data_IF_826508033932
#
_entry.id   IF_826508033932
#
_cell.length_a   1.000
_cell.length_b   1.000
_cell.length_c   1.000
_cell.angle_alpha   90.00
_cell.angle_beta   90.00
_cell.angle_gamma   90.00
#
_symmetry.space_group_name_H-M   'P 1'
#
loop_
_entity.id
_entity.type
_entity.pdbx_description
1 polymer ?
#
# COMPACT_ATOMS: atom_id res chain seq x y z
N UNK A 1 -25.57 12.41 2.15
CA UNK A 1 -25.38 12.56 0.80
C UNK A 1 -25.89 11.21 0.09
N UNK A 2 -26.45 11.01 -0.38
CA UNK A 2 -26.82 9.45 -0.69
C UNK A 2 -25.99 9.65 -2.13
N UNK A 3 -24.66 8.77 -2.01
CA UNK A 3 -24.55 8.38 -3.20
C UNK A 3 -25.31 7.41 -4.31
N UNK A 4 -25.88 7.86 -4.91
CA UNK A 4 -26.69 7.25 -6.06
C UNK A 4 -25.86 6.19 -6.94
N UNK A 5 -25.92 4.99 -6.61
CA UNK A 5 -25.51 3.73 -7.22
C UNK A 5 -25.07 4.12 -8.81
N UNK A 6 -24.04 4.33 -9.26
CA UNK A 6 -23.50 4.56 -10.07
C UNK A 6 -24.16 3.29 -11.24
N UNK A 7 -24.74 4.03 -12.46
CA UNK A 7 -24.83 3.47 -13.51
C UNK A 7 -23.84 1.83 -14.19
N UNK A 8 -24.58 0.79 -14.18
CA UNK A 8 -23.73 0.02 -15.01
C UNK A 8 -23.06 0.21 -15.72
N UNK A 9 -23.42 0.72 -16.82
CA UNK A 9 -22.31 1.46 -18.03
C UNK A 9 -21.21 2.52 -17.51
N UNK A 10 -21.44 2.93 -16.59
CA UNK A 10 -21.16 4.71 -16.03
C UNK A 10 -19.54 3.75 -15.49
N UNK A 11 -20.38 2.99 -14.35
CA UNK A 11 -18.73 1.72 -13.71
C UNK A 11 -18.25 1.11 -15.25
N UNK A 12 -18.46 0.52 -15.55
CA UNK A 12 -17.80 -0.52 -16.72
C UNK A 12 -16.83 0.14 -17.82
N UNK A 13 -17.30 1.80 -17.87
CA UNK A 13 -16.54 2.42 -18.51
C UNK A 13 -15.50 3.35 -17.92
N UNK A 14 -15.54 3.45 -16.49
CA UNK A 14 -14.55 4.16 -15.44
C UNK A 14 -13.36 2.99 -15.01
N UNK A 15 -14.08 1.48 -15.05
CA UNK A 15 -13.15 0.43 -15.15
C UNK A 15 -12.47 0.48 -16.48
N UNK A 16 -12.77 0.31 -17.20
CA UNK A 16 -12.19 -0.08 -18.72
C UNK A 16 -11.24 1.54 -19.04
N UNK A 17 -11.00 2.60 -18.46
CA UNK A 17 -10.33 3.67 -18.90
C UNK A 17 -9.62 3.57 -18.29
N UNK A 18 -7.89 3.40 -19.08
CA UNK A 18 -6.49 3.55 -18.87
C UNK A 18 -6.14 4.53 -18.12
N UNK A 19 -5.53 4.46 -16.94
CA UNK A 19 -5.26 5.24 -16.24
C UNK A 19 -3.87 5.50 -15.51
N UNK A 20 -3.03 6.71 -15.48
CA UNK A 20 -2.51 7.31 -14.90
C UNK A 20 -2.62 7.52 -13.35
N UNK A 21 -1.71 7.00 -12.22
CA UNK A 21 -1.86 7.26 -10.81
C UNK A 21 -1.04 8.23 -10.76
N UNK A 22 -0.92 9.20 -10.02
CA UNK A 22 0.58 10.52 -9.71
C UNK A 22 0.47 11.14 -8.29
N UNK A 23 -0.64 10.48 -7.36
CA UNK A 23 -0.09 10.45 -6.03
C UNK A 23 -0.91 9.62 -5.30
N UNK A 24 -0.16 8.79 -4.85
CA UNK A 24 -0.65 7.38 -4.02
C UNK A 24 0.95 7.04 -3.14
N UNK A 25 0.23 6.96 -1.93
CA UNK A 25 1.66 7.09 -0.73
C UNK A 25 1.32 4.98 -0.22
N UNK A 26 2.93 4.32 -0.70
CA UNK A 26 2.96 3.31 -0.92
C UNK A 26 2.19 2.85 0.76
N UNK A 27 2.53 3.35 1.56
CA UNK A 27 2.59 2.69 3.02
C UNK A 27 0.63 2.97 3.62
N UNK A 28 -0.12 3.75 2.84
CA UNK A 28 -1.63 4.49 2.35
C UNK A 28 -2.02 3.27 1.80
N UNK A 29 -1.39 2.58 1.34
CA UNK A 29 -1.57 1.68 -0.21
C UNK A 29 -2.37 0.28 0.33
N UNK A 30 -1.41 0.07 1.32
CA UNK A 30 -1.54 -1.32 2.50
C UNK A 30 -3.35 -1.79 2.73
N UNK A 31 -3.25 -3.05 2.38
CA UNK A 31 -4.38 -3.78 2.59
C UNK A 31 -4.50 -4.44 3.57
N UNK A 32 -5.38 -3.92 4.45
CA UNK A 32 -5.88 -4.82 5.76
C UNK A 32 -5.64 -5.99 6.24
N UNK A 33 -5.73 -7.09 5.07
CA UNK A 33 -5.03 -8.69 4.74
C UNK A 33 -3.46 -8.73 5.26
N UNK A 34 -3.01 -8.11 4.54
CA UNK A 34 -1.09 -7.41 4.36
C UNK A 34 -1.08 -6.75 5.75
N UNK A 35 -1.37 -6.01 6.16
CA UNK A 35 -1.40 -5.58 7.76
C UNK A 35 -1.16 -6.52 8.51
N UNK A 36 -2.06 -7.46 8.46
CA UNK A 36 -2.30 -8.97 9.42
C UNK A 36 -0.97 -9.67 9.06
N UNK A 37 -0.82 -9.82 7.91
CA UNK A 37 0.26 -10.76 7.73
C UNK A 37 1.37 -10.36 8.28
N UNK A 38 2.09 -8.77 7.72
CA UNK A 38 3.39 -8.51 8.17
C UNK A 38 2.96 -8.47 9.52
N UNK A 39 2.10 -7.69 10.47
CA UNK A 39 1.90 -8.01 11.97
C UNK A 39 2.36 -9.66 12.39
N UNK A 40 1.56 -10.47 11.92
CA UNK A 40 2.16 -11.76 12.34
C UNK A 40 3.81 -12.28 11.82
N UNK A 41 4.24 -11.55 10.56
CA UNK A 41 5.41 -12.23 10.24
C UNK A 41 6.70 -11.31 11.27
N UNK A 42 5.88 -10.38 11.92
CA UNK A 42 7.04 -9.35 12.80
C UNK A 42 7.10 -9.85 14.43
N UNK A 43 5.81 -10.41 14.82
CA UNK A 43 4.99 -10.67 16.08
C UNK A 43 4.81 -8.95 16.86
N UNK A 44 3.81 -8.34 15.88
CA UNK A 44 3.50 -7.35 16.25
C UNK A 44 1.90 -7.25 16.02
N UNK A 45 1.15 -8.04 16.05
CA UNK A 45 -0.15 -8.50 16.66
C UNK A 45 -0.69 -7.64 17.76
N UNK A 46 -0.14 -7.71 19.09
CA UNK A 46 -0.30 -6.44 19.62
C UNK A 46 -0.52 -5.33 19.93
N UNK A 47 0.58 -4.54 18.25
CA UNK A 47 0.31 -2.87 17.87
C UNK A 47 -0.96 -2.97 17.33
N UNK A 48 -1.71 -3.76 16.70
CA UNK A 48 -3.38 -4.17 16.43
C UNK A 48 -4.15 -3.57 17.27
N UNK A 49 -5.61 -2.96 16.57
CA UNK A 49 -6.73 -3.19 17.60
C UNK A 49 -7.70 -4.29 17.62
N UNK A 50 -7.53 -5.16 16.59
CA UNK A 50 -8.12 -6.20 16.15
C UNK A 50 -6.88 -7.24 15.63
N UNK A 51 -7.31 -9.02 15.86
CA UNK A 51 -6.40 -9.92 15.14
C UNK A 51 -7.20 -10.51 14.21
N UNK A 52 -8.19 -9.93 12.97
CA UNK A 52 -8.66 -10.38 12.10
C UNK A 52 -9.37 -9.25 11.43
N UNK A 53 -9.32 -9.80 9.56
CA UNK A 53 -9.67 -8.72 8.92
C UNK A 53 -10.72 -8.01 9.08
N UNK A 54 -11.87 -8.88 9.94
CA UNK A 54 -13.45 -7.72 9.93
C UNK A 54 -12.95 -6.95 10.92
N UNK A 55 -12.20 -6.83 12.30
CA UNK A 55 -11.71 -5.91 12.92
C UNK A 55 -11.34 -4.97 12.67
N UNK A 56 -9.91 -5.54 11.31
CA UNK A 56 -8.95 -4.29 10.77
C UNK A 56 -9.99 -3.37 9.85
N UNK A 57 -10.59 -3.86 9.19
CA UNK A 57 -11.83 -3.41 7.92
C UNK A 57 -12.56 -2.30 9.12
N UNK A 58 -13.05 -2.50 10.11
CA UNK A 58 -13.92 -1.25 10.57
C UNK A 58 -12.90 -0.40 11.43
N UNK A 59 -11.52 -0.91 11.52
CA UNK A 59 -10.36 0.29 12.21
C UNK A 59 -10.27 1.39 10.81
N UNK A 60 -10.19 0.67 9.69
CA UNK A 60 -9.35 1.32 8.34
C UNK A 60 -10.70 2.25 8.03
N UNK A 61 -11.34 2.95 8.55
CA UNK A 61 -12.33 3.31 8.73
C UNK A 61 -12.32 4.64 9.49
N UNK A 62 -11.82 5.13 8.67
CA UNK A 62 -11.47 7.20 9.65
C UNK A 62 -12.13 7.51 9.97
N UNK A 63 -12.04 8.19 11.61
CA UNK A 63 -13.13 9.24 11.98
C UNK A 63 -12.61 10.74 11.84
N UNK A 64 -10.77 10.94 11.84
CA UNK A 64 -10.80 12.25 11.06
C UNK A 64 -8.74 11.88 10.84
N UNK A 65 -8.30 13.43 10.63
CA UNK A 65 -7.29 13.07 9.50
C UNK A 65 -6.14 12.73 11.33
N UNK A 66 -6.17 12.93 12.85
CA UNK A 66 -5.67 11.90 13.36
C UNK A 66 -5.41 10.81 13.43
N UNK A 67 -6.77 9.95 13.47
CA UNK A 67 -7.00 8.35 13.58
C UNK A 67 -6.76 8.06 12.37
N UNK A 68 -6.72 9.08 10.91
CA UNK A 68 -5.82 8.26 9.86
C UNK A 68 -4.16 8.47 9.90
N UNK A 69 -3.39 9.04 10.36
CA UNK A 69 -2.23 9.41 11.18
C UNK A 69 -1.60 8.24 11.99
N UNK A 70 -2.79 8.11 12.70
CA UNK A 70 -2.24 7.27 13.61
C UNK A 70 -2.44 5.58 13.01
N UNK A 71 -3.24 5.20 12.37
CA UNK A 71 -3.07 4.34 11.53
C UNK A 71 -2.16 4.27 10.66
N UNK A 72 -1.39 4.88 9.87
CA UNK A 72 -0.49 5.44 8.64
C UNK A 72 0.67 4.82 9.64
N UNK A 73 1.25 5.32 10.77
CA UNK A 73 2.41 4.72 11.57
C UNK A 73 2.74 3.86 12.21
N UNK A 74 1.16 3.21 12.46
CA UNK A 74 1.36 1.97 13.09
C UNK A 74 1.32 0.73 11.52
N UNK A 75 1.44 1.42 10.49
CA UNK A 75 1.42 0.40 8.90
C UNK A 75 2.93 0.42 8.94
N UNK A 76 3.38 1.97 8.94
CA UNK A 76 4.61 1.81 8.84
C UNK A 76 5.60 1.59 9.57
N UNK A 77 5.49 0.74 10.55
CA UNK A 77 6.42 0.46 11.69
C UNK A 77 6.45 -1.25 11.45
N UNK A 78 5.45 -1.60 10.21
CA UNK A 78 5.42 -3.04 9.95
C UNK A 78 5.82 -3.44 8.89
N UNK A 79 6.98 -2.32 8.25
CA UNK A 79 7.83 -2.65 7.07
C UNK A 79 9.42 -2.78 7.30
N UNK A 80 9.80 -3.63 7.88
CA UNK A 80 11.00 -3.80 8.75
C UNK A 80 11.75 -4.23 7.66
N UNK A 81 11.79 -5.10 6.55
CA UNK A 81 12.51 -5.82 5.77
C UNK A 81 12.60 -5.61 3.79
N UNK A 82 13.62 -5.80 3.09
CA UNK A 82 13.27 -5.42 1.77
C UNK A 82 12.46 -6.51 1.21
N UNK A 83 12.11 -7.42 1.98
CA UNK A 83 10.78 -8.72 1.42
C UNK A 83 9.35 -8.02 1.72
N UNK A 84 9.01 -7.69 2.78
CA UNK A 84 8.05 -6.02 3.07
C UNK A 84 8.02 -4.91 2.25
N UNK A 85 8.97 -4.81 1.97
CA UNK A 85 8.54 -3.68 0.49
C UNK A 85 8.32 -4.06 -0.47
N UNK A 86 9.03 -5.68 -1.41
CA UNK A 86 9.19 -6.12 -2.19
C UNK A 86 7.48 -6.73 -2.80
N UNK A 87 6.48 -7.52 -1.33
CA UNK A 87 5.05 -7.49 -0.82
C UNK A 87 4.49 -6.90 -1.73
N UNK A 88 4.46 -5.28 -0.69
CA UNK A 88 3.44 -4.32 -0.92
C UNK A 88 3.46 -3.41 -1.85
N UNK A 89 4.61 -3.69 -2.77
CA UNK A 89 4.79 -2.61 -4.19
C UNK A 89 3.96 -4.37 -5.45
N UNK A 90 4.62 -5.18 -5.06
CA UNK A 90 4.07 -6.29 -5.34
C UNK A 90 2.57 -6.32 -5.80
N UNK A 91 1.95 -6.31 -4.36
CA UNK A 91 0.42 -6.15 -4.09
C UNK A 91 -0.35 -4.38 -5.20
N UNK A 92 0.73 -3.49 -4.81
CA UNK A 92 0.14 -2.29 -5.80
C UNK A 92 0.26 -2.58 -7.38
N UNK A 93 0.74 -3.25 -7.96
CA UNK A 93 0.99 -3.29 -9.00
C UNK A 93 -0.66 -4.03 -9.45
N UNK A 94 -0.54 -5.38 -8.08
CA UNK A 94 -2.09 -5.62 -8.92
C UNK A 94 -3.22 -5.31 -8.73
N UNK A 95 -3.07 -4.04 -7.78
CA UNK A 95 -4.09 -3.35 -6.79
C UNK A 95 -4.33 -2.95 -8.74
N UNK A 96 -3.35 -2.32 -8.97
CA UNK A 96 -3.08 -1.49 -10.66
C UNK A 96 -3.91 -1.93 -11.46
N UNK A 97 -3.06 -3.02 -11.85
CA UNK A 97 -3.86 -4.06 -13.86
C UNK A 97 -5.38 -4.20 -12.94
N UNK A 98 -6.01 -4.54 -11.59
CA UNK A 98 -7.01 -4.73 -11.40
C UNK A 98 -7.70 -3.08 -11.73
N UNK A 99 -7.68 -2.14 -11.67
CA UNK A 99 -7.96 -0.74 -11.98
C UNK A 99 -7.75 -0.27 -13.43
N UNK A 100 -6.98 -0.90 -14.09
CA UNK A 100 -6.57 -0.19 -15.27
C UNK A 100 -5.43 0.57 -15.06
N UNK A 101 -4.78 0.75 -14.33
CA UNK A 101 -3.90 2.21 -14.11
C UNK A 101 -2.74 1.40 -14.85
N UNK A 102 -2.42 1.76 -15.73
CA UNK A 102 -1.02 1.65 -16.75
C UNK A 102 -0.17 2.06 -16.12
N UNK A 103 -0.03 3.09 -15.72
CA UNK A 103 1.15 3.95 -14.24
C UNK A 103 0.74 4.70 -13.32
N UNK A 104 1.68 4.45 -12.43
CA UNK A 104 1.86 4.80 -11.15
C UNK A 104 2.87 5.63 -10.65
N UNK A 105 3.09 6.91 -9.90
CA UNK A 105 4.23 7.72 -9.33
C UNK A 105 3.51 7.16 -7.69
N UNK A 106 4.34 6.16 -7.23
CA UNK A 106 4.32 5.91 -5.87
C UNK A 106 5.25 6.74 -4.87
N UNK A 107 4.50 7.28 -3.83
CA UNK A 107 5.68 8.11 -3.00
C UNK A 107 5.68 7.11 -1.70
N UNK A 108 7.06 7.47 -1.29
CA UNK A 108 7.55 6.61 -0.29
C UNK A 108 8.23 7.21 0.39
N UNK A 109 8.60 7.19 1.95
CA UNK A 109 9.40 7.95 2.54
C UNK A 109 10.01 7.27 3.51
N UNK A 110 11.40 7.77 2.96
CA UNK A 110 12.26 7.07 3.56
C UNK A 110 12.92 6.77 4.68
N UNK A 111 13.27 8.19 4.94
CA UNK A 111 13.24 8.57 6.47
C UNK A 111 12.85 7.99 7.68
N UNK A 112 11.07 7.39 7.51
CA UNK A 112 10.43 6.72 8.42
C UNK A 112 10.95 5.07 8.61
N UNK A 113 11.59 4.84 7.28
CA UNK A 113 11.82 3.43 7.50
C UNK A 113 13.46 3.40 7.89
N UNK A 114 14.73 4.29 7.36
CA UNK A 114 15.89 4.41 7.84
C UNK A 114 16.07 4.89 9.01
N UNK A 115 15.60 6.29 9.28
CA UNK A 115 16.23 7.04 10.97
C UNK A 115 15.51 6.88 12.04
N UNK A 116 13.67 5.94 11.86
CA UNK A 116 13.22 6.09 12.80
C UNK A 116 12.90 4.32 13.18
N UNK A 117 14.21 3.76 14.00
CA UNK A 117 13.86 2.86 15.05
C UNK A 117 14.06 1.02 13.91
N UNK A 118 13.37 1.29 12.78
CA UNK A 118 13.73 0.16 11.96
C UNK A 118 15.08 -0.33 11.25
N UNK A 119 15.75 0.33 11.16
CA UNK A 119 17.28 0.00 10.81
C UNK A 119 17.62 -0.53 9.29
N UNK A 120 16.39 -0.11 8.32
CA UNK A 120 16.78 -0.37 7.53
C UNK A 120 18.07 0.32 6.52
N UNK A 121 18.59 -0.27 5.44
CA UNK A 121 19.28 0.65 5.00
C UNK A 121 18.67 1.35 3.87
N UNK A 122 18.89 2.15 3.10
CA UNK A 122 18.33 2.73 2.26
C UNK A 122 18.53 1.96 0.82
N UNK A 123 19.46 0.66 0.61
CA UNK A 123 20.11 0.05 -0.18
C UNK A 123 19.70 -0.91 -0.51
N UNK A 124 18.65 -1.58 0.80
CA UNK A 124 17.84 -2.55 1.29
C UNK A 124 16.23 -2.22 0.80
N UNK A 125 16.02 -0.72 1.49
CA UNK A 125 14.85 -0.37 1.36
C UNK A 125 14.91 -0.86 -0.73
N UNK A 126 15.44 0.41 -1.37
CA UNK A 126 15.67 0.35 -2.64
C UNK A 126 15.80 -0.81 -3.33
N UNK A 127 16.12 -2.10 -3.25
CA UNK A 127 16.01 -3.44 -3.14
C UNK A 127 14.89 -4.30 -3.06
N UNK A 128 14.12 -3.95 -1.97
CA UNK A 128 12.31 -4.60 -2.03
C UNK A 128 12.02 -3.37 -2.67
N UNK A 129 12.00 -2.36 -2.96
CA UNK A 129 11.11 -1.37 -4.40
C UNK A 129 11.24 -2.19 -5.21
N UNK A 130 12.37 -1.75 -5.88
CA UNK A 130 12.77 -2.37 -7.23
C UNK A 130 12.58 -3.81 -7.30
N UNK A 131 12.93 -4.85 -6.27
CA UNK A 131 12.13 -6.50 -6.89
C UNK A 131 10.62 -6.82 -6.63
N UNK A 132 9.60 -5.82 -5.94
CA UNK A 132 8.27 -5.68 -6.26
C UNK A 132 7.91 -5.48 -7.63
N UNK A 133 8.66 -4.17 -7.89
CA UNK A 133 8.45 -3.50 -9.07
C UNK A 133 8.83 -3.77 -10.55
N UNK A 134 9.85 -5.12 -10.49
CA UNK A 134 9.77 -6.05 -11.44
C UNK A 134 9.03 -6.83 -11.38
N UNK A 135 8.75 -7.62 -10.69
CA UNK A 135 7.72 -8.52 -10.62
C UNK A 135 6.51 -8.16 -10.96
N UNK A 136 5.99 -7.03 -10.54
CA UNK A 136 4.92 -6.43 -10.99
C UNK A 136 4.35 -5.74 -12.16
N UNK A 137 5.96 -5.75 -12.60
CA UNK A 137 5.92 -5.48 -14.34
C UNK A 137 5.47 -6.47 -15.20
N UNK A 138 6.58 -7.58 -14.70
CA UNK A 138 6.42 -8.66 -15.33
C UNK A 138 4.99 -9.94 -15.18
N UNK A 139 4.50 -9.77 -13.98
CA UNK A 139 3.31 -10.19 -13.96
C UNK A 139 2.00 -9.79 -14.44
N UNK A 140 1.85 -8.32 -14.50
CA UNK A 140 0.50 -7.42 -14.28
C UNK A 140 0.87 -6.74 -15.54
N UNK A 141 2.08 -6.35 -16.61
CA UNK A 141 2.29 -5.53 -17.25
C UNK A 141 2.46 -3.48 -16.86
N UNK A 142 2.50 -3.72 -15.80
CA UNK A 142 2.05 -1.79 -15.17
C UNK A 142 3.78 -1.34 -15.10
N UNK A 143 3.81 -0.01 -15.06
CA UNK A 143 4.51 0.98 -14.71
C UNK A 143 5.01 1.25 -13.38
N UNK A 144 5.91 1.70 -12.70
CA UNK A 144 5.64 2.06 -11.45
C UNK A 144 6.83 3.01 -11.50
N UNK A 145 6.98 4.13 -10.82
CA UNK A 145 8.19 5.12 -10.51
C UNK A 145 8.00 5.62 -9.42
N UNK A 146 9.61 6.09 -8.54
CA UNK A 146 9.50 6.49 -6.98
C UNK A 146 9.32 8.09 -6.71
N UNK A 147 8.40 8.50 -6.01
CA UNK A 147 8.78 9.68 -6.08
C UNK A 147 9.01 9.82 -4.13
N UNK A 148 10.01 10.55 -4.05
CA UNK A 148 10.56 9.96 -2.21
C UNK A 148 10.67 11.49 -1.83
N UNK A 149 9.68 11.73 -0.95
CA UNK A 149 9.66 12.87 0.31
C UNK A 149 10.37 12.81 1.46
#
# INVERSE_FOLDING_TARGET
MKYDTLSPDLKSFVHAMPKAELHVHLEGAIQPQTVLELARRHDMMGALPAADLAGLRRWFTFTDFPHFVQIYIIISRLLRTAADFELVVYECGADMAQQNIRYRELTVSPTTHIDTQQKLSMAELLAGLEAGRQRARTDFGVEMRWTFD
#
